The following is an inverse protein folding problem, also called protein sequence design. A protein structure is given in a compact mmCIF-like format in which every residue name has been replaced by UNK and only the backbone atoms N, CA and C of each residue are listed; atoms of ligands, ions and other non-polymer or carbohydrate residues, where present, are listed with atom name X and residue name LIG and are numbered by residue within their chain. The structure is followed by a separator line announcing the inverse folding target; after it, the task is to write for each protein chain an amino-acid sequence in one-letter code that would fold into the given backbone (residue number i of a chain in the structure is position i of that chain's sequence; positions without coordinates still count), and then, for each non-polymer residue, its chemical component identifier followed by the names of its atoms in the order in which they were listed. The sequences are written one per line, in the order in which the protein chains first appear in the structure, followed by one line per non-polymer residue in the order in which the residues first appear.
data_IF_185203169944
#
_entry.id   IF_185203169944
#
_cell.length_a   1.000
_cell.length_b   1.000
_cell.length_c   1.000
_cell.angle_alpha   90.00
_cell.angle_beta   90.00
_cell.angle_gamma   90.00
#
_symmetry.space_group_name_H-M   'P 1'
#
loop_
_entity.id
_entity.type
_entity.pdbx_description
1 polymer ?
#
# COMPACT_ATOMS: atom_id res chain seq x y z
N UNK A 1 58.29 -54.73 -39.02
CA UNK A 1 57.31 -54.33 -39.34
C UNK A 1 55.87 -53.92 -38.18
N UNK A 2 56.00 -52.93 -37.65
CA UNK A 2 54.68 -52.56 -36.62
C UNK A 2 53.94 -51.78 -36.85
N UNK A 3 52.45 -52.11 -37.13
CA UNK A 3 51.67 -51.32 -37.53
C UNK A 3 51.01 -51.02 -36.45
N UNK A 4 51.10 -49.09 -36.13
CA UNK A 4 50.44 -48.59 -35.30
C UNK A 4 48.75 -48.23 -35.72
N UNK A 5 48.26 -48.52 -34.79
CA UNK A 5 46.14 -48.25 -34.88
C UNK A 5 46.03 -47.28 -34.26
N UNK A 6 46.10 -45.72 -35.02
CA UNK A 6 45.28 -44.67 -34.44
C UNK A 6 44.18 -44.75 -33.95
N UNK A 7 43.46 -44.66 -32.92
CA UNK A 7 42.27 -44.67 -32.70
C UNK A 7 41.78 -43.45 -32.04
N UNK A 8 40.78 -43.09 -33.06
CA UNK A 8 39.61 -41.47 -32.98
C UNK A 8 39.19 -41.06 -31.85
N UNK A 9 39.27 -40.43 -31.34
CA UNK A 9 38.09 -40.27 -30.39
C UNK A 9 36.64 -39.74 -30.62
N UNK A 10 35.56 -40.19 -30.47
CA UNK A 10 34.27 -39.87 -31.00
C UNK A 10 34.28 -38.88 -29.83
N UNK A 11 34.12 -37.46 -30.12
CA UNK A 11 33.52 -36.76 -29.00
C UNK A 11 32.34 -36.21 -29.16
N UNK A 12 31.60 -36.55 -28.18
CA UNK A 12 29.98 -37.06 -28.63
C UNK A 12 29.51 -35.39 -28.00
N UNK A 13 29.24 -34.52 -28.78
CA UNK A 13 28.89 -33.00 -28.64
C UNK A 13 27.46 -33.29 -28.01
N UNK A 14 27.32 -33.46 -26.31
CA UNK A 14 26.32 -32.78 -26.15
C UNK A 14 25.66 -31.57 -26.09
N UNK A 15 24.74 -31.38 -26.71
CA UNK A 15 23.94 -30.16 -27.20
C UNK A 15 23.06 -29.75 -26.27
N UNK A 16 23.34 -29.44 -24.49
CA UNK A 16 22.00 -28.97 -23.74
C UNK A 16 21.08 -27.87 -24.21
N UNK A 17 20.16 -28.18 -24.94
CA UNK A 17 18.57 -27.13 -25.54
C UNK A 17 18.74 -26.88 -24.00
N UNK A 18 19.11 -25.78 -23.57
CA UNK A 18 18.85 -24.80 -22.24
C UNK A 18 17.44 -24.30 -23.11
N UNK A 19 16.66 -24.57 -22.76
CA UNK A 19 15.08 -24.51 -22.98
C UNK A 19 14.76 -23.22 -22.34
N UNK A 20 15.12 -21.74 -22.70
CA UNK A 20 14.61 -20.75 -21.90
C UNK A 20 13.24 -20.96 -21.61
N UNK A 21 12.51 -20.77 -20.87
CA UNK A 21 11.10 -20.76 -20.74
C UNK A 21 11.15 -18.98 -20.29
N UNK A 22 11.04 -18.45 -21.53
CA UNK A 22 10.91 -17.00 -21.66
C UNK A 22 9.53 -16.91 -20.86
N UNK A 23 9.89 -16.16 -19.14
CA UNK A 23 8.33 -15.89 -18.93
C UNK A 23 7.96 -14.76 -19.90
N UNK A 24 7.13 -14.76 -20.53
CA UNK A 24 6.15 -14.07 -21.12
C UNK A 24 5.80 -12.66 -19.64
N UNK A 25 6.87 -11.74 -19.95
CA UNK A 25 6.33 -10.78 -18.55
C UNK A 25 5.45 -10.29 -19.41
N UNK A 26 4.12 -10.31 -19.74
CA UNK A 26 3.11 -9.55 -19.79
C UNK A 26 2.44 -8.75 -18.90
N UNK A 27 2.83 -7.46 -18.42
CA UNK A 27 2.70 -6.42 -17.28
C UNK A 27 1.62 -5.67 -17.54
N UNK A 28 0.49 -6.81 -17.54
CA UNK A 28 -0.74 -6.33 -17.58
C UNK A 28 -1.61 -4.99 -17.02
N UNK A 29 -0.54 -4.96 -15.92
CA UNK A 29 -0.81 -3.81 -15.19
C UNK A 29 -0.83 -2.44 -15.82
N UNK A 30 0.88 -2.50 -16.05
CA UNK A 30 1.97 -0.91 -17.15
C UNK A 30 1.28 -1.52 -18.52
N UNK A 31 1.16 -2.50 -19.11
CA UNK A 31 0.70 -1.82 -20.71
C UNK A 31 -0.81 -1.25 -20.52
N UNK A 32 -1.89 -1.99 -19.47
CA UNK A 32 -2.86 -1.18 -19.12
C UNK A 32 -2.91 0.30 -18.87
N UNK A 33 -2.41 0.76 -18.25
CA UNK A 33 -1.62 1.98 -17.60
C UNK A 33 -1.06 2.86 -18.64
N UNK A 34 -0.12 2.51 -19.45
CA UNK A 34 -0.01 2.93 -20.36
C UNK A 34 -0.60 3.31 -21.69
N UNK A 35 -1.23 1.75 -22.20
CA UNK A 35 -2.12 2.27 -23.21
C UNK A 35 -2.76 3.60 -23.46
N UNK A 36 -3.27 3.89 -25.11
CA UNK A 36 -3.68 5.51 -25.16
C UNK A 36 -4.97 5.38 -24.56
N UNK A 37 -5.62 6.41 -24.43
CA UNK A 37 -6.81 6.08 -24.28
C UNK A 37 -7.32 7.79 -24.57
N UNK A 38 -8.50 7.94 -25.65
CA UNK A 38 -8.05 8.96 -26.02
C UNK A 38 -9.57 10.22 -25.52
N UNK A 39 -10.16 9.22 -24.54
CA UNK A 39 -10.68 10.07 -23.18
C UNK A 39 -10.18 11.18 -22.40
N UNK A 40 -8.58 10.96 -22.52
CA UNK A 40 -7.97 11.20 -21.71
C UNK A 40 -8.19 12.96 -21.68
N UNK A 41 -8.57 13.64 -20.57
CA UNK A 41 -8.42 15.42 -20.92
C UNK A 41 -8.37 15.97 -19.53
N UNK A 42 -7.89 17.49 -19.80
CA UNK A 42 -8.32 17.82 -18.27
C UNK A 42 -8.46 19.38 -18.69
N UNK A 43 -9.48 19.94 -17.38
CA UNK A 43 -9.44 21.42 -17.35
C UNK A 43 -9.43 22.18 -15.85
N UNK A 44 -8.85 23.40 -15.95
CA UNK A 44 -8.16 24.05 -14.95
C UNK A 44 -9.75 24.85 -14.54
N UNK A 45 -10.96 24.50 -14.11
CA UNK A 45 -11.71 24.84 -13.29
C UNK A 45 -11.79 26.10 -12.31
N UNK A 46 -10.37 26.18 -11.56
CA UNK A 46 -10.55 27.10 -10.58
C UNK A 46 -10.04 27.37 -10.43
N UNK A 47 -9.07 28.63 -9.76
CA UNK A 47 -7.78 29.49 -9.23
C UNK A 47 -7.88 30.26 -8.20
N UNK A 48 -7.36 29.67 -7.32
CA UNK A 48 -7.78 30.58 -5.71
C UNK A 48 -6.32 31.36 -5.41
N UNK A 49 -6.06 32.26 -4.76
CA UNK A 49 -5.01 33.35 -4.48
C UNK A 49 -5.38 33.49 -2.98
N UNK A 50 -4.35 32.49 -2.13
CA UNK A 50 -3.68 33.11 -0.82
C UNK A 50 -2.67 34.19 -0.63
N UNK A 51 -2.60 34.25 0.60
CA UNK A 51 -1.28 35.24 1.06
C UNK A 51 -0.27 34.53 0.35
N UNK A 52 -0.40 32.91 1.19
CA UNK A 52 1.26 32.17 0.92
C UNK A 52 1.29 30.89 -0.29
N UNK A 53 -0.26 31.23 -0.76
CA UNK A 53 0.19 30.02 -1.69
C UNK A 53 -0.70 30.37 -2.76
N UNK A 54 -0.86 29.74 -3.85
CA UNK A 54 -2.01 29.57 -5.15
C UNK A 54 -2.72 28.04 -4.97
N UNK A 55 -4.03 28.13 -4.87
CA UNK A 55 -4.55 26.28 -4.94
C UNK A 55 -5.29 26.34 -6.61
N UNK A 56 -5.30 24.96 -7.30
CA UNK A 56 -5.57 25.07 -8.47
C UNK A 56 -6.72 23.68 -8.34
N UNK A 57 -7.99 24.03 -8.70
CA UNK A 57 -9.12 22.98 -8.99
C UNK A 57 -9.06 22.28 -10.51
N UNK A 58 -8.93 21.15 -10.60
CA UNK A 58 -8.67 20.53 -12.11
C UNK A 58 -10.11 19.33 -12.03
N UNK A 59 -10.79 19.31 -12.93
CA UNK A 59 -11.93 18.19 -13.42
C UNK A 59 -10.75 17.58 -14.51
N UNK A 60 -10.18 15.95 -14.02
CA UNK A 60 -9.66 15.21 -14.98
C UNK A 60 -10.47 13.95 -15.46
N UNK A 61 -10.86 13.68 -17.07
CA UNK A 61 -10.92 12.30 -17.15
C UNK A 61 -9.74 11.64 -17.29
N UNK A 62 -9.70 10.42 -16.57
CA UNK A 62 -8.00 9.80 -16.85
C UNK A 62 -8.46 8.63 -17.95
N UNK A 63 -9.27 8.43 -18.33
CA UNK A 63 -10.02 7.53 -19.23
C UNK A 63 -11.15 6.49 -19.49
N UNK A 64 -11.20 6.10 -19.84
CA UNK A 64 -12.22 4.63 -20.01
C UNK A 64 -12.25 3.80 -19.42
N UNK A 65 -12.71 3.19 -18.72
CA UNK A 65 -13.36 1.63 -17.94
C UNK A 65 -14.33 0.61 -18.13
N UNK A 66 -14.22 -0.76 -19.00
CA UNK A 66 -14.82 -1.22 -19.63
C UNK A 66 -16.03 -0.62 -20.39
N UNK A 67 -16.92 -1.46 -20.95
CA UNK A 67 -17.92 -0.73 -21.86
C UNK A 67 -19.35 -0.30 -21.86
N UNK A 68 -19.92 0.25 -22.08
CA UNK A 68 -21.39 0.35 -22.19
C UNK A 68 -22.31 -0.36 -21.64
N UNK A 69 -22.16 -1.42 -22.59
CA UNK A 69 -22.77 -2.44 -22.36
C UNK A 69 -22.87 -3.24 -20.73
N UNK A 70 -21.07 -2.92 -20.24
CA UNK A 70 -20.72 -3.47 -19.13
C UNK A 70 -21.17 -2.98 -17.89
N UNK A 71 -20.93 -1.17 -17.98
CA UNK A 71 -20.91 -0.51 -16.57
C UNK A 71 -21.89 1.01 -17.25
N UNK A 72 -22.75 1.16 -16.77
CA UNK A 72 -23.71 2.52 -16.69
C UNK A 72 -22.71 3.90 -16.94
N UNK A 73 -21.25 3.86 -16.53
CA UNK A 73 -20.44 4.80 -16.37
C UNK A 73 -19.07 4.67 -16.88
N UNK A 74 -18.19 4.52 -18.23
CA UNK A 74 -17.49 4.47 -19.00
C UNK A 74 -16.13 5.52 -18.53
N UNK A 75 -16.26 6.50 -18.35
CA UNK A 75 -15.66 7.27 -18.04
C UNK A 75 -15.06 8.08 -16.96
N UNK A 76 -14.22 7.90 -16.47
CA UNK A 76 -13.43 7.72 -15.15
C UNK A 76 -12.57 9.43 -15.11
N UNK A 77 -14.07 9.96 -14.08
CA UNK A 77 -13.29 11.46 -14.01
C UNK A 77 -12.81 11.72 -12.31
N UNK A 78 -11.95 12.71 -12.24
CA UNK A 78 -11.36 13.01 -10.81
C UNK A 78 -11.10 14.35 -10.84
N UNK A 79 -11.55 14.96 -9.18
CA UNK A 79 -10.96 16.10 -9.04
C UNK A 79 -9.46 16.36 -8.80
N UNK A 80 -8.90 17.09 -9.14
CA UNK A 80 -7.16 17.17 -8.51
C UNK A 80 -7.32 18.55 -7.96
N UNK A 81 -6.69 18.52 -6.47
CA UNK A 81 -6.29 19.79 -6.06
C UNK A 81 -5.24 20.24 -5.77
N UNK A 82 -4.49 21.08 -6.67
CA UNK A 82 -3.30 21.69 -6.23
C UNK A 82 -3.20 22.66 -5.08
N UNK A 83 -2.11 22.18 -4.26
CA UNK A 83 -1.42 23.68 -3.20
C UNK A 83 -0.26 24.01 -3.74
N UNK A 84 0.10 24.82 -4.78
CA UNK A 84 1.55 25.68 -5.06
C UNK A 84 2.07 26.66 -3.94
N UNK A 85 3.09 26.63 -3.07
CA UNK A 85 3.46 27.66 -2.01
C UNK A 85 3.80 28.98 -3.30
N UNK A 86 3.84 29.93 -3.13
CA UNK A 86 4.41 30.97 -3.18
C UNK A 86 5.96 30.95 -3.38
N UNK A 87 6.58 30.13 -2.43
CA UNK A 87 8.14 29.91 -2.71
C UNK A 87 8.24 28.54 -2.46
N UNK A 88 7.89 28.23 -3.77
CA UNK A 88 8.14 26.72 -4.43
C UNK A 88 9.92 26.61 -4.67
N UNK A 89 10.87 25.66 -3.70
CA UNK A 89 12.24 25.36 -3.92
C UNK A 89 12.41 23.86 -4.72
N UNK A 90 11.63 23.22 -4.38
CA UNK A 90 11.21 21.85 -4.87
C UNK A 90 10.81 21.35 -5.85
N UNK A 91 11.61 20.25 -6.62
CA UNK A 91 11.04 19.77 -7.85
C UNK A 91 10.37 18.32 -7.85
N UNK A 92 10.16 17.93 -6.87
CA UNK A 92 9.54 16.82 -6.41
C UNK A 92 7.98 17.38 -5.93
N UNK A 93 6.65 16.54 -5.88
CA UNK A 93 5.68 17.04 -5.28
C UNK A 93 5.39 15.56 -5.11
N UNK A 94 4.07 15.62 -3.53
CA UNK A 94 3.48 15.01 -3.00
C UNK A 94 1.73 14.68 -3.93
N UNK A 95 1.55 13.85 -4.24
CA UNK A 95 0.25 13.68 -5.08
C UNK A 95 -0.64 12.18 -3.68
N UNK A 96 -1.55 13.08 -3.14
CA UNK A 96 -1.81 12.40 -2.31
C UNK A 96 -3.52 11.55 -2.81
N UNK A 97 -3.58 10.23 -3.18
CA UNK A 97 -4.43 9.32 -3.52
C UNK A 97 -5.21 9.58 -2.64
N UNK A 98 -6.86 10.01 -3.06
CA UNK A 98 -8.14 10.59 -1.65
C UNK A 98 -9.48 9.15 -2.49
N UNK A 99 -9.93 8.93 -1.50
CA UNK A 99 -11.12 8.96 -2.01
C UNK A 99 -12.24 9.62 -2.64
N UNK A 100 -13.57 9.15 -2.71
CA UNK A 100 -14.83 10.30 -2.62
C UNK A 100 -15.67 9.39 -3.50
N UNK A 101 -16.58 10.14 -4.45
CA UNK A 101 -17.79 9.51 -4.90
C UNK A 101 -18.08 11.00 -6.49
N UNK A 102 -18.70 10.16 -7.11
CA UNK A 102 -19.14 11.49 -8.32
C UNK A 102 -20.06 11.90 -8.04
N UNK A 103 -20.78 11.45 -7.27
CA UNK A 103 -22.36 12.04 -6.71
C UNK A 103 -22.03 13.17 -5.71
N UNK A 104 -20.70 13.40 -5.02
CA UNK A 104 -20.08 14.34 -4.73
C UNK A 104 -19.73 15.68 -5.03
N UNK A 105 -20.30 16.62 -4.52
CA UNK A 105 -19.68 18.61 -5.02
C UNK A 105 -18.41 18.96 -5.59
N UNK A 106 -17.76 19.67 -6.60
CA UNK A 106 -16.65 19.57 -6.65
C UNK A 106 -16.36 20.12 -4.90
N UNK A 107 -14.97 19.95 -4.79
CA UNK A 107 -14.22 20.57 -4.05
C UNK A 107 -14.30 22.24 -3.63
N UNK A 108 -14.69 22.16 -2.25
CA UNK A 108 -14.43 24.14 -2.61
C UNK A 108 -12.41 24.52 -2.30
N UNK A 109 -12.61 23.84 -1.45
CA UNK A 109 -10.61 24.41 -1.27
C UNK A 109 -9.64 23.20 -0.81
N UNK A 110 -8.55 23.62 -0.93
CA UNK A 110 -7.49 22.58 -0.39
C UNK A 110 -8.06 22.48 1.10
N UNK A 111 -7.37 21.26 1.25
CA UNK A 111 -7.28 20.74 2.87
C UNK A 111 -6.35 21.45 3.85
N UNK A 112 -6.55 21.33 5.08
CA UNK A 112 -5.46 22.13 5.85
C UNK A 112 -4.29 21.43 6.06
N UNK A 113 -4.69 20.05 5.80
CA UNK A 113 -3.36 18.70 5.85
C UNK A 113 -2.34 19.43 4.10
N UNK A 114 -2.70 19.24 3.57
CA UNK A 114 -2.11 19.44 2.25
C UNK A 114 -1.39 21.05 2.34
N UNK A 115 -2.30 22.19 2.47
CA UNK A 115 -1.99 23.50 3.18
C UNK A 115 -0.78 22.98 3.76
N UNK A 116 -0.90 22.82 4.97
CA UNK A 116 0.05 22.67 5.67
C UNK A 116 1.41 21.79 5.28
N UNK A 117 1.25 20.70 4.55
CA UNK A 117 2.51 19.89 4.18
C UNK A 117 3.21 20.68 2.80
N UNK A 118 2.46 21.60 2.11
CA UNK A 118 3.10 22.25 0.87
C UNK A 118 3.66 23.73 1.74
N UNK A 119 3.29 24.36 2.63
CA UNK A 119 4.09 25.28 3.34
C UNK A 119 5.42 25.32 4.32
N UNK A 120 4.75 23.62 5.09
CA UNK A 120 6.00 23.30 5.85
C UNK A 120 6.96 23.16 4.89
N UNK A 121 7.07 22.23 4.05
CA UNK A 121 7.98 21.65 2.53
C UNK A 121 8.51 22.37 1.53
N UNK A 122 7.87 23.80 1.33
CA UNK A 122 7.96 24.74 0.08
C UNK A 122 8.20 24.35 -1.21
N UNK A 123 7.24 22.97 -1.55
CA UNK A 123 7.04 21.97 -2.50
C UNK A 123 5.39 21.91 -2.90
N UNK A 124 5.06 21.98 -3.74
CA UNK A 124 3.69 21.46 -4.78
C UNK A 124 3.46 20.04 -4.10
N UNK A 125 1.85 20.18 -3.51
CA UNK A 125 1.26 19.54 -2.79
C UNK A 125 -0.19 18.85 -3.55
N UNK A 126 -0.47 17.45 -3.90
CA UNK A 126 -1.52 17.61 -4.49
C UNK A 126 -2.96 16.51 -4.48
N UNK A 127 -3.58 16.42 -4.23
CA UNK A 127 -5.11 15.97 -3.79
C UNK A 127 -5.42 14.91 -5.44
N UNK A 128 -5.57 13.81 -5.23
CA UNK A 128 -6.79 13.30 -6.56
C UNK A 128 -7.58 12.65 -5.70
N UNK A 129 -8.73 12.91 -6.19
CA UNK A 129 -10.26 12.48 -5.03
C UNK A 129 -10.75 11.48 -6.30
N UNK A 130 -11.80 10.83 -6.19
CA UNK A 130 -12.28 9.88 -6.35
C UNK A 130 -11.86 8.53 -7.14
N UNK A 131 -11.23 7.80 -6.32
CA UNK A 131 -10.34 6.87 -6.72
C UNK A 131 -11.02 5.85 -5.71
N UNK A 132 -11.42 4.68 -6.09
CA UNK A 132 -11.82 4.66 -7.60
C UNK A 132 -12.72 5.50 -8.16
N UNK A 133 -13.37 5.55 -9.38
CA UNK A 133 -14.68 6.36 -9.66
C UNK A 133 -15.83 5.29 -9.61
N UNK A 134 -16.56 6.16 -8.53
CA UNK A 134 -18.07 5.54 -8.03
C UNK A 134 -18.81 6.62 -7.50
N UNK A 135 -20.01 6.19 -7.78
CA UNK A 135 -20.97 4.22 -7.32
C UNK A 135 -20.98 4.27 -9.29
N UNK A 136 -20.85 2.41 -9.55
CA UNK A 136 -20.97 2.32 -10.63
C UNK A 136 -21.90 1.14 -10.29
N UNK A 137 -23.19 0.86 -11.48
CA UNK A 137 -23.94 0.02 -11.56
C UNK A 137 -23.51 -1.02 -13.05
N UNK A 138 -23.43 -2.41 -12.78
CA UNK A 138 -22.84 -3.66 -13.65
C UNK A 138 -24.37 -4.14 -14.17
N UNK A 139 -24.20 -3.71 -15.84
CA UNK A 139 -25.23 -5.05 -16.12
C UNK A 139 -25.01 -6.19 -15.76
N UNK A 140 -26.65 -6.51 -15.86
CA UNK A 140 -26.47 -8.30 -15.27
C UNK A 140 -25.91 -8.35 -13.57
N UNK A 141 -25.77 -7.27 -13.00
CA UNK A 141 -25.89 -7.09 -11.67
C UNK A 141 -27.28 -7.41 -10.96
N UNK A 142 -27.48 -7.27 -9.85
CA UNK A 142 -28.35 -7.68 -8.72
C UNK A 142 -28.01 -6.42 -7.63
N UNK A 143 -27.09 -5.57 -7.31
CA UNK A 143 -26.64 -4.42 -6.80
C UNK A 143 -26.65 -3.57 -7.60
N UNK A 144 -27.16 -2.10 -6.99
CA UNK A 144 -26.65 -1.15 -7.45
C UNK A 144 -25.88 -0.23 -6.67
N UNK A 145 -25.11 0.76 -7.38
CA UNK A 145 -24.77 1.78 -6.45
C UNK A 145 -23.48 1.28 -5.95
N UNK A 146 -22.54 0.33 -6.86
CA UNK A 146 -21.22 -0.70 -5.83
C UNK A 146 -20.30 0.89 -5.90
N UNK A 147 -19.64 0.96 -4.49
CA UNK A 147 -19.13 1.81 -3.94
C UNK A 147 -17.62 0.80 -3.87
N UNK A 148 -16.21 1.22 -3.45
CA UNK A 148 -15.28 1.11 -2.35
C UNK A 148 -15.12 -0.42 -2.48
N UNK A 149 -14.29 -1.29 -1.62
CA UNK A 149 -14.31 -2.57 -1.32
C UNK A 149 -15.20 -3.56 -2.35
N UNK A 150 -16.39 -3.29 -2.64
CA UNK A 150 -17.60 -3.87 -2.86
C UNK A 150 -17.42 -4.09 -4.70
N UNK A 151 -16.93 -2.30 -5.07
CA UNK A 151 -16.84 -2.58 -6.83
C UNK A 151 -15.55 -3.24 -7.04
N UNK A 152 -14.14 -3.47 -5.89
CA UNK A 152 -13.79 -4.04 -6.24
C UNK A 152 -13.29 -5.58 -6.24
N UNK A 153 -14.51 -5.75 -5.44
CA UNK A 153 -14.54 -7.33 -5.24
C UNK A 153 -15.53 -7.83 -6.71
N UNK A 154 -16.40 -7.55 -6.94
CA UNK A 154 -17.12 -7.56 -8.03
C UNK A 154 -16.40 -7.60 -8.89
N UNK A 155 -15.55 -6.87 -9.59
CA UNK A 155 -14.48 -6.84 -10.79
C UNK A 155 -13.53 -8.39 -10.43
N UNK A 156 -13.40 -8.01 -9.12
CA UNK A 156 -12.09 -9.70 -9.21
C UNK A 156 -13.46 -11.25 -9.59
N UNK A 157 -14.25 -10.99 -8.92
CA UNK A 157 -14.92 -12.05 -8.89
C UNK A 157 -15.61 -12.15 -10.74
N UNK A 158 -15.97 -11.24 -11.38
CA UNK A 158 -15.86 -11.44 -12.85
C UNK A 158 -14.78 -11.83 -13.38
N UNK A 159 -13.55 -11.47 -13.23
CA UNK A 159 -12.30 -12.21 -13.32
C UNK A 159 -12.42 -13.47 -13.34
N UNK A 160 -12.52 -13.74 -11.98
CA UNK A 160 -11.96 -15.32 -11.44
C UNK A 160 -12.98 -16.26 -12.28
N UNK A 161 -14.51 -16.03 -12.11
CA UNK A 161 -15.75 -16.49 -12.88
C UNK A 161 -15.53 -16.85 -14.70
N UNK A 162 -14.28 -15.43 -15.01
CA UNK A 162 -14.56 -15.71 -16.91
C UNK A 162 -13.13 -16.59 -16.68
N UNK A 163 -12.43 -17.02 -15.74
CA UNK A 163 -11.26 -18.59 -15.64
C UNK A 163 -10.19 -17.65 -15.67
N UNK A 164 -9.84 -16.50 -15.45
CA UNK A 164 -8.81 -15.60 -15.08
C UNK A 164 -8.07 -15.26 -16.20
N UNK A 165 -8.83 -15.09 -17.64
CA UNK A 165 -8.03 -14.81 -18.56
C UNK A 165 -7.54 -14.09 -19.03
N UNK A 166 -6.57 -13.50 -20.03
CA UNK A 166 -6.32 -12.12 -20.31
C UNK A 166 -7.37 -11.56 -21.03
N UNK A 167 -8.30 -11.54 -21.68
CA UNK A 167 -9.32 -11.13 -22.00
C UNK A 167 -10.42 -10.35 -21.27
N UNK A 168 -10.13 -11.15 -20.11
CA UNK A 168 -11.16 -10.70 -18.12
C UNK A 168 -10.75 -9.93 -17.50
N UNK A 169 -9.12 -9.59 -17.85
CA UNK A 169 -8.11 -8.48 -17.42
C UNK A 169 -8.34 -6.96 -16.92
N UNK A 170 -9.64 -6.92 -18.05
CA UNK A 170 -10.23 -5.57 -17.42
C UNK A 170 -11.37 -5.07 -16.85
N UNK A 171 -11.81 -6.21 -16.08
CA UNK A 171 -12.63 -6.09 -14.96
C UNK A 171 -11.78 -5.78 -13.38
N UNK A 172 -10.45 -5.64 -13.51
CA UNK A 172 -9.78 -5.50 -12.66
C UNK A 172 -9.96 -4.19 -11.93
N UNK A 173 -10.10 -3.56 -11.47
CA UNK A 173 -10.56 -2.52 -11.31
C UNK A 173 -9.29 -1.38 -10.76
N UNK A 174 -8.65 -2.54 -10.06
CA UNK A 174 -7.28 -1.55 -9.46
C UNK A 174 -5.88 -1.29 -11.12
N UNK A 175 -6.41 -1.69 -12.07
CA UNK A 175 -5.78 -1.38 -13.42
C UNK A 175 -6.48 0.65 -13.69
N UNK A 176 -7.19 0.76 -13.63
CA UNK A 176 -8.01 2.15 -14.02
C UNK A 176 -7.75 2.74 -12.61
N UNK A 177 -7.51 2.55 -11.17
CA UNK A 177 -7.45 3.24 -10.27
C UNK A 177 -5.80 3.80 -10.69
N UNK A 178 -4.88 2.68 -10.51
CA UNK A 178 -3.36 3.17 -11.04
C UNK A 178 -3.29 4.20 -12.14
N UNK A 179 -3.49 3.61 -13.23
CA UNK A 179 -4.02 4.60 -14.28
C UNK A 179 -4.45 6.06 -14.23
N UNK A 180 -5.16 6.47 -13.39
CA UNK A 180 -5.92 7.22 -12.78
C UNK A 180 -4.66 8.20 -12.15
N UNK A 181 -4.10 7.76 -11.27
CA UNK A 181 -2.86 8.25 -10.25
C UNK A 181 -1.83 8.68 -11.30
N UNK A 182 -1.46 7.81 -12.39
CA UNK A 182 -0.19 8.21 -13.45
C UNK A 182 -0.65 9.35 -14.20
N UNK A 183 -2.12 9.56 -14.77
CA UNK A 183 -2.65 10.69 -15.28
C UNK A 183 -2.94 11.43 -14.35
N UNK A 184 -2.85 12.02 -13.17
CA UNK A 184 -2.82 13.24 -12.26
C UNK A 184 -1.29 13.68 -12.27
N UNK A 185 -0.10 12.97 -12.09
CA UNK A 185 1.21 13.12 -12.16
C UNK A 185 1.75 13.48 -13.33
N UNK A 186 0.83 13.21 -15.02
CA UNK A 186 0.93 13.89 -16.01
C UNK A 186 0.36 15.30 -15.92
N UNK A 187 -1.24 15.52 -15.12
CA UNK A 187 -1.29 16.73 -15.37
C UNK A 187 -0.74 17.88 -14.00
N UNK A 188 -0.43 17.36 -12.90
CA UNK A 188 0.50 18.06 -11.98
C UNK A 188 1.39 18.45 -12.45
N UNK A 189 2.61 17.97 -13.56
CA UNK A 189 3.47 18.41 -14.52
C UNK A 189 3.25 19.92 -15.36
N UNK A 190 1.98 19.23 -16.11
CA UNK A 190 1.88 19.97 -16.91
C UNK A 190 1.22 21.34 -16.35
N UNK A 191 0.46 21.55 -15.16
CA UNK A 191 0.11 22.70 -14.30
C UNK A 191 1.50 23.58 -13.75
N UNK A 192 2.58 22.85 -13.21
CA UNK A 192 3.71 22.81 -13.41
C UNK A 192 4.59 23.73 -14.37
N UNK A 193 4.76 23.42 -15.49
CA UNK A 193 5.14 23.59 -16.77
C UNK A 193 4.50 25.14 -16.79
N UNK A 194 3.17 25.49 -16.83
CA UNK A 194 2.51 26.62 -17.19
C UNK A 194 2.73 27.72 -16.43
N UNK A 195 3.15 27.65 -15.00
CA UNK A 195 3.87 28.33 -14.05
C UNK A 195 5.49 28.56 -13.78
N UNK A 196 5.94 28.03 -14.68
CA UNK A 196 7.59 27.98 -14.75
C UNK A 196 7.77 26.68 -13.93
N UNK A 197 7.34 26.24 -13.14
CA UNK A 197 7.95 25.29 -11.78
C UNK A 197 7.90 23.71 -12.55
N UNK A 198 9.08 23.37 -12.59
CA UNK A 198 9.49 22.25 -13.00
C UNK A 198 9.21 20.97 -12.36
N UNK A 199 8.99 20.03 -12.35
CA UNK A 199 8.52 18.74 -11.53
C UNK A 199 8.77 17.51 -12.25
N UNK A 200 9.37 17.12 -11.44
CA UNK A 200 10.59 15.37 -12.36
C UNK A 200 9.60 14.40 -11.59
N UNK A 201 9.61 14.37 -10.46
CA UNK A 201 9.33 13.12 -9.68
C UNK A 201 8.05 13.53 -8.70
N UNK A 202 8.08 12.35 -7.89
CA UNK A 202 6.78 12.38 -6.91
C UNK A 202 7.14 11.58 -6.04
N UNK A 203 6.78 11.66 -4.68
CA UNK A 203 6.12 11.03 -3.73
C UNK A 203 4.76 10.81 -3.59
N UNK A 204 4.26 9.48 -3.47
CA UNK A 204 2.80 8.87 -3.13
C UNK A 204 2.61 8.48 -2.51
N UNK A 205 0.87 9.05 -1.30
CA UNK A 205 0.73 8.33 -0.68
C UNK A 205 -1.08 8.28 -0.44
N UNK A 206 -1.26 7.32 -0.03
CA UNK A 206 -2.93 6.69 -0.29
C UNK A 206 -2.98 5.79 1.25
N UNK A 207 -4.50 5.92 1.33
CA UNK A 207 -5.03 5.26 2.58
C UNK A 207 -6.01 3.83 1.93
N UNK A 208 -5.51 2.68 2.91
CA UNK A 208 -6.47 1.14 2.17
C UNK A 208 -6.28 0.81 0.90
N UNK A 209 -7.19 0.88 0.35
CA UNK A 209 -7.19 0.10 -1.61
C UNK A 209 -6.85 1.60 -1.99
N UNK A 210 -6.39 3.14 -1.60
CA UNK A 210 -5.70 3.77 -2.13
C UNK A 210 -4.28 4.02 -1.90
N UNK A 211 -4.12 3.13 -0.62
CA UNK A 211 -2.37 2.86 -0.12
C UNK A 211 -2.05 1.54 -1.23
N UNK A 212 -3.02 0.69 -1.91
CA UNK A 212 -2.26 -0.57 -2.43
C UNK A 212 -2.44 0.25 -4.00
N UNK A 213 -3.13 1.12 -3.96
CA UNK A 213 -2.90 2.06 -5.69
C UNK A 213 -1.44 2.86 -5.22
N UNK A 214 -1.10 3.16 -4.48
CA UNK A 214 0.24 3.90 -4.35
C UNK A 214 1.29 2.85 -4.71
N UNK A 215 1.29 2.09 -4.18
CA UNK A 215 2.26 0.57 -4.95
C UNK A 215 2.57 0.22 -6.00
N UNK A 216 1.05 0.14 -6.81
CA UNK A 216 0.98 -0.17 -8.05
C UNK A 216 1.36 0.90 -8.86
N UNK A 217 0.99 2.30 -8.62
CA UNK A 217 1.88 3.40 -9.16
C UNK A 217 3.34 3.57 -9.46
N UNK A 218 3.95 3.06 -8.25
CA UNK A 218 5.49 2.82 -8.04
C UNK A 218 6.07 1.61 -8.83
N UNK A 219 5.31 0.69 -9.19
CA UNK A 219 5.09 -0.85 -10.10
C UNK A 219 5.35 0.02 -11.16
N UNK A 220 4.85 0.40 -11.74
CA UNK A 220 4.41 1.36 -13.36
C UNK A 220 4.68 2.59 -14.01
N UNK A 221 6.00 3.69 -12.63
CA UNK A 221 5.63 4.23 -13.31
C UNK A 221 7.18 5.19 -12.20
N UNK A 222 8.58 5.02 -12.85
CA UNK A 222 9.98 5.25 -12.30
C UNK A 222 9.99 6.96 -12.30
N UNK A 223 8.60 7.89 -11.96
CA UNK A 223 9.18 9.24 -11.85
C UNK A 223 8.41 9.09 -9.91
N UNK A 224 8.14 8.02 -9.79
CA UNK A 224 7.62 7.82 -8.43
C UNK A 224 8.83 7.38 -7.69
N UNK A 225 9.55 8.47 -6.72
CA UNK A 225 10.49 8.55 -6.06
C UNK A 225 10.77 7.36 -4.57
N UNK A 226 9.29 8.08 -3.65
CA UNK A 226 9.00 7.26 -2.76
C UNK A 226 7.38 7.48 -2.52
N UNK A 227 6.97 6.37 -1.46
CA UNK A 227 6.05 5.84 -1.39
C UNK A 227 5.34 5.64 0.35
N UNK A 228 4.36 6.27 0.79
CA UNK A 228 3.43 6.20 1.69
C UNK A 228 2.32 5.69 1.86
N UNK A 229 2.24 4.20 1.73
CA UNK A 229 0.92 3.59 2.29
C UNK A 229 0.74 3.15 3.19
N UNK A 230 -0.75 3.60 3.89
CA UNK A 230 -1.39 3.81 5.01
C UNK A 230 -2.62 2.97 4.81
N UNK A 231 -2.77 2.45 6.17
CA UNK A 231 -3.45 1.62 6.79
C UNK A 231 -3.46 0.14 5.08
N UNK A 232 -2.69 -0.50 4.60
CA UNK A 232 -2.54 -1.27 3.97
C UNK A 232 -1.97 -2.24 4.04
N UNK A 233 -2.21 -2.68 5.45
CA UNK A 233 -0.56 -3.67 6.00
C UNK A 233 -1.04 -5.39 5.73
N UNK A 234 -1.39 -5.48 4.11
CA UNK A 234 -1.83 -6.92 3.39
C UNK A 234 -0.90 -6.75 2.14
N UNK A 235 0.30 -7.40 1.75
CA UNK A 235 1.30 -7.61 1.15
C UNK A 235 1.18 -9.37 1.45
N UNK A 236 1.43 -10.31 0.15
CA UNK A 236 1.60 -11.48 0.31
C UNK A 236 0.11 -12.08 0.77
N UNK A 237 -1.02 -11.71 0.22
CA UNK A 237 -2.29 -12.10 0.22
C UNK A 237 -2.40 -12.80 1.22
N UNK A 238 -2.20 -14.31 0.56
CA UNK A 238 -2.70 -15.74 0.94
C UNK A 238 -2.53 -16.28 1.84
N UNK A 239 -1.13 -16.16 2.65
CA UNK A 239 -0.58 -16.08 3.79
C UNK A 239 -1.21 -14.89 5.08
N UNK A 240 -1.58 -13.55 4.48
CA UNK A 240 -1.80 -12.85 5.36
C UNK A 240 -3.31 -13.44 5.83
N UNK A 241 -4.20 -13.69 4.93
CA UNK A 241 -5.34 -14.15 5.17
C UNK A 241 -5.80 -15.37 5.86
N UNK A 242 -4.74 -16.34 5.27
CA UNK A 242 -5.10 -17.84 6.66
C UNK A 242 -4.53 -16.90 7.93
N UNK A 243 -3.65 -16.32 8.02
CA UNK A 243 -3.30 -15.53 9.32
C UNK A 243 -4.54 -14.98 10.17
N UNK A 244 -5.23 -13.95 9.32
CA UNK A 244 -6.34 -13.36 9.71
C UNK A 244 -7.03 -14.67 10.02
N UNK A 245 -7.65 -15.46 9.28
CA UNK A 245 -8.56 -16.46 9.72
C UNK A 245 -8.10 -16.70 11.01
N UNK A 246 -6.81 -17.84 10.89
CA UNK A 246 -6.35 -18.19 12.25
C UNK A 246 -6.27 -17.80 13.75
N UNK A 247 -6.44 -16.34 13.18
CA UNK A 247 -6.31 -15.34 14.47
C UNK A 247 -8.11 -15.37 15.19
N UNK A 248 -8.82 -14.62 14.44
CA UNK A 248 -10.21 -14.43 14.77
C UNK A 248 -10.94 -15.68 14.53
N UNK A 249 -10.65 -16.96 13.54
CA UNK A 249 -11.47 -17.93 13.11
C UNK A 249 -13.18 -17.90 12.47
N UNK A 250 -13.11 -16.32 12.43
CA UNK A 250 -13.70 -15.83 10.87
C UNK A 250 -13.26 -15.27 10.06
N UNK A 251 -14.06 -14.36 9.21
CA UNK A 251 -13.60 -13.17 8.23
C UNK A 251 -14.45 -12.09 9.13
N UNK A 252 -13.49 -10.74 9.42
CA UNK A 252 -13.43 -9.24 9.68
C UNK A 252 -14.92 -8.91 8.89
N UNK A 253 -16.13 -8.67 9.74
CA UNK A 253 -16.58 -7.74 8.78
C UNK A 253 -16.88 -6.38 7.89
N UNK A 254 -15.48 -6.51 8.25
CA UNK A 254 -14.75 -5.27 7.48
C UNK A 254 -14.45 -5.27 5.67
N UNK A 255 -14.21 -7.40 5.48
CA UNK A 255 -13.89 -7.82 4.21
C UNK A 255 -15.44 -8.75 3.53
N UNK A 256 -16.23 -8.45 4.24
CA UNK A 256 -17.43 -8.74 3.94
C UNK A 256 -18.04 -8.90 2.44
N UNK A 257 -17.31 -7.63 1.63
CA UNK A 257 -17.44 -6.88 0.37
C UNK A 257 -16.99 -8.62 -0.61
N UNK A 258 -15.73 -8.46 -0.04
CA UNK A 258 -14.92 -10.21 -0.76
C UNK A 258 -15.86 -11.20 -0.09
N UNK A 259 -16.23 -11.53 0.70
CA UNK A 259 -16.48 -12.47 1.02
C UNK A 259 -17.96 -13.00 0.57
N UNK A 260 -18.53 -12.03 0.45
CA UNK A 260 -20.38 -12.06 -0.06
C UNK A 260 -20.37 -12.08 -1.66
N UNK A 261 -18.82 -11.51 -2.56
CA UNK A 261 -18.61 -12.09 -3.86
C UNK A 261 -17.97 -13.13 -3.88
N UNK A 262 -17.72 -14.07 -2.57
CA UNK A 262 -17.10 -15.32 -2.87
C UNK A 262 -15.89 -15.14 -3.52
N UNK A 263 -14.82 -14.44 -3.14
CA UNK A 263 -13.74 -13.97 -3.29
C UNK A 263 -12.90 -15.23 -2.65
N UNK A 264 -12.84 -15.77 -1.66
CA UNK A 264 -12.34 -16.45 -0.46
C UNK A 264 -12.49 -17.95 -0.81
N UNK A 265 -13.22 -18.12 -1.72
CA UNK A 265 -13.64 -19.52 -1.91
C UNK A 265 -12.91 -19.82 -3.09
N UNK A 266 -11.93 -18.89 -3.50
CA UNK A 266 -11.17 -19.16 -5.10
C UNK A 266 -9.25 -18.93 -3.72
N UNK A 267 -9.58 -18.67 -2.86
CA UNK A 267 -8.00 -18.98 -2.29
C UNK A 267 -7.77 -19.83 -2.32
N UNK A 268 -6.22 -20.42 -2.93
CA UNK A 268 -5.38 -21.65 -3.32
C UNK A 268 -5.97 -22.07 -4.73
N UNK A 269 -6.67 -21.64 -5.72
CA UNK A 269 -6.68 -21.82 -6.69
C UNK A 269 -5.63 -21.18 -7.70
N UNK A 270 -5.54 -21.46 -8.85
CA UNK A 270 -4.50 -21.33 -9.99
C UNK A 270 -5.36 -19.89 -10.91
N UNK A 271 -6.33 -19.82 -10.71
CA UNK A 271 -6.80 -18.59 -11.38
C UNK A 271 -7.08 -17.12 -9.97
N UNK A 272 -6.90 -17.79 -8.91
CA UNK A 272 -6.62 -16.42 -7.89
C UNK A 272 -5.49 -15.95 -7.35
N UNK A 273 -4.37 -17.21 -7.97
CA UNK A 273 -3.07 -16.94 -8.21
C UNK A 273 -2.65 -15.84 -9.62
N UNK A 274 -3.53 -15.88 -10.57
CA UNK A 274 -3.35 -15.16 -11.40
C UNK A 274 -3.77 -13.86 -10.96
N UNK A 275 -4.84 -13.41 -10.67
CA UNK A 275 -5.35 -12.24 -10.16
C UNK A 275 -4.64 -11.57 -9.50
N UNK A 276 -3.68 -12.50 -8.43
CA UNK A 276 -2.51 -11.59 -7.47
C UNK A 276 -1.06 -11.22 -8.38
N UNK A 277 -1.06 -12.05 -8.93
CA UNK A 277 0.17 -12.33 -10.11
C UNK A 277 -0.29 -10.37 -11.02
N UNK A 278 -1.50 -10.34 -11.06
CA UNK A 278 -1.45 -8.89 -12.02
C UNK A 278 -1.79 -8.19 -11.54
N UNK A 279 -2.48 -7.65 -9.96
CA UNK A 279 -2.53 -6.71 -8.88
C UNK A 279 -2.44 -6.49 -7.53
N UNK A 280 -1.60 -7.89 -7.27
CA UNK A 280 -0.48 -7.25 -5.95
C UNK A 280 0.79 -6.90 -6.06
N UNK A 281 1.00 -5.75 -5.33
CA UNK A 281 2.24 -5.66 -4.96
C UNK A 281 2.99 -6.36 -4.53
N UNK A 282 3.20 -7.49 -4.38
CA UNK A 282 4.10 -8.15 -3.44
C UNK A 282 4.40 -9.17 -4.79
N UNK A 283 3.71 -9.56 -5.97
CA UNK A 283 4.13 -9.75 -7.09
C UNK A 283 5.27 -9.27 -7.20
N UNK A 284 5.53 -7.59 -7.22
CA UNK A 284 5.98 -6.99 -7.86
C UNK A 284 7.28 -6.59 -7.06
N UNK A 285 7.27 -7.05 -6.31
CA UNK A 285 8.52 -6.45 -4.73
C UNK A 285 9.82 -6.36 -5.05
N UNK A 286 9.92 -7.70 -5.85
CA UNK A 286 11.70 -7.51 -6.45
C UNK A 286 12.13 -6.32 -7.37
N UNK A 287 11.17 -5.13 -7.49
CA UNK A 287 11.14 -3.78 -8.58
C UNK A 287 10.98 -2.87 -7.94
N UNK A 288 10.56 -2.95 -6.83
CA UNK A 288 10.46 -1.33 -5.54
C UNK A 288 11.87 -1.07 -5.03
N UNK A 289 13.00 -0.79 -5.07
CA UNK A 289 13.62 -0.11 -4.33
C UNK A 289 13.83 0.79 -3.60
N UNK A 290 12.85 1.64 -3.73
CA UNK A 290 12.18 3.26 -3.87
C UNK A 290 12.19 3.31 -2.23
N UNK A 291 12.39 4.30 -1.15
CA UNK A 291 12.22 4.39 -0.18
C UNK A 291 10.54 4.24 -0.02
N UNK A 292 9.95 3.65 1.29
CA UNK A 292 8.94 3.42 1.41
C UNK A 292 8.67 3.94 3.27
N UNK A 293 7.45 4.15 3.60
CA UNK A 293 7.32 4.67 4.90
C UNK A 293 5.81 4.38 5.06
N UNK A 294 5.88 2.73 5.83
CA UNK A 294 3.98 1.99 5.71
C UNK A 294 3.51 2.57 6.76
N UNK A 295 2.51 2.99 7.26
CA UNK A 295 1.94 3.75 8.36
C UNK A 295 0.35 2.62 8.42
N UNK A 296 0.46 1.98 9.65
CA UNK A 296 -0.89 1.32 9.93
C UNK A 296 -1.62 1.15 11.51
N UNK A 297 -2.37 0.62 11.74
CA UNK A 297 -2.85 0.94 13.32
C UNK A 297 -2.91 -0.78 13.58
N UNK A 298 -2.46 -0.40 15.30
CA UNK A 298 -2.32 -1.86 16.10
C UNK A 298 -4.01 -1.75 15.69
N UNK A 299 -5.35 -1.24 16.06
CA UNK A 299 -6.13 -1.77 15.98
C UNK A 299 -7.27 -1.99 14.62
N UNK A 300 -6.68 -1.87 13.56
CA UNK A 300 -7.15 -2.27 12.31
C UNK A 300 -8.14 -3.32 12.18
N UNK A 301 -9.37 -2.69 11.74
CA UNK A 301 -10.33 -3.59 11.78
C UNK A 301 -10.17 -4.47 10.43
N UNK A 302 -9.21 -4.12 8.98
CA UNK A 302 -9.06 -5.12 8.31
C UNK A 302 -8.09 -5.89 8.48
N UNK A 303 -6.91 -5.89 8.92
CA UNK A 303 -5.78 -6.64 9.04
C UNK A 303 -5.06 -6.63 10.66
N UNK A 304 -4.79 -7.76 10.75
CA UNK A 304 -4.40 -8.00 12.20
C UNK A 304 -2.97 -7.15 12.39
N UNK A 305 -2.60 -7.01 13.37
CA UNK A 305 -1.75 -5.97 13.99
C UNK A 305 -0.08 -6.26 13.90
N UNK A 306 -0.03 -7.92 13.77
CA UNK A 306 1.75 -8.55 13.03
C UNK A 306 1.52 -9.03 11.53
N UNK A 307 0.56 -8.24 10.29
CA UNK A 307 0.72 -8.65 9.84
C UNK A 307 1.90 -8.78 8.57
N UNK A 308 3.13 -7.42 9.11
CA UNK A 308 3.56 -7.38 8.56
C UNK A 308 5.40 -8.47 8.50
N UNK A 309 4.91 -9.96 9.15
CA UNK A 309 5.51 -11.03 9.25
C UNK A 309 5.71 -11.38 8.05
N UNK A 310 4.80 -11.35 7.29
CA UNK A 310 4.44 -11.63 5.88
C UNK A 310 4.98 -11.15 4.36
N UNK A 311 5.93 -10.02 4.71
CA UNK A 311 6.74 -9.44 3.62
C UNK A 311 7.77 -8.38 4.00
N UNK A 312 7.51 -8.01 5.31
CA UNK A 312 8.83 -7.51 5.32
C UNK A 312 9.51 -7.27 5.58
N UNK A 313 10.67 -8.80 5.44
CA UNK A 313 11.69 -8.87 5.14
C UNK A 313 12.25 -9.10 3.60
N UNK A 314 11.00 -9.44 3.14
CA UNK A 314 10.98 -9.47 1.31
C UNK A 314 11.03 -7.85 1.12
N UNK A 315 10.94 -6.65 1.80
CA UNK A 315 10.99 -5.19 0.94
C UNK A 315 12.72 -5.22 0.91
N UNK A 316 12.67 -4.18 -0.31
CA UNK A 316 14.25 -3.55 -1.03
C UNK A 316 14.16 -2.29 -0.61
N UNK A 317 15.42 -1.74 -0.28
CA UNK A 317 15.88 -0.45 -0.23
C UNK A 317 15.14 -0.07 1.40
N UNK A 318 15.22 1.34 1.71
CA UNK A 318 14.90 1.72 2.97
C UNK A 318 13.06 1.30 3.03
N UNK A 319 12.89 0.91 4.21
CA UNK A 319 12.06 0.82 4.55
C UNK A 319 11.24 1.09 5.89
N UNK A 320 10.29 1.94 6.63
CA UNK A 320 10.08 2.35 7.69
C UNK A 320 8.48 2.03 7.78
N UNK A 321 8.41 1.90 9.27
CA UNK A 321 7.09 0.60 9.67
C UNK A 321 7.05 2.09 11.27
N UNK A 322 5.56 2.76 10.61
CA UNK A 322 4.63 2.77 12.07
C UNK A 322 3.40 2.04 12.17
N UNK A 323 3.08 1.74 13.56
CA UNK A 323 1.90 1.24 14.01
C UNK A 323 1.79 2.23 14.78
N UNK A 324 0.74 3.05 14.53
CA UNK A 324 -0.23 3.61 15.41
C UNK A 324 -1.18 3.25 16.56
N UNK A 325 -0.92 3.47 17.78
CA UNK A 325 -1.16 2.56 18.41
C UNK A 325 -2.45 2.96 18.55
N UNK A 326 -3.50 2.25 18.86
CA UNK A 326 -4.71 2.47 19.72
C UNK A 326 -5.63 3.05 18.17
N UNK A 327 -4.64 2.91 16.72
CA UNK A 327 -5.44 2.93 15.52
C UNK A 327 -6.39 2.57 15.09
N UNK A 328 -7.63 2.53 14.48
CA UNK A 328 -8.42 1.57 13.93
C UNK A 328 -8.06 1.70 12.72
N UNK A 329 -8.74 1.47 11.35
CA UNK A 329 -8.60 1.53 9.96
C UNK A 329 -8.61 2.93 9.63
N UNK A 330 -9.54 3.85 10.42
CA UNK A 330 -9.45 5.17 9.85
C UNK A 330 -8.26 5.99 10.66
N UNK A 331 -7.80 5.45 11.34
CA UNK A 331 -6.33 6.15 12.43
C UNK A 331 -7.43 7.03 13.18
N UNK A 332 -8.30 7.33 13.30
CA UNK A 332 -9.27 8.32 13.81
C UNK A 332 -8.95 8.85 15.54
N UNK A 333 -8.48 9.92 15.47
CA UNK A 333 -8.33 10.39 17.01
C UNK A 333 -7.06 9.55 17.17
N UNK A 334 -5.94 9.07 17.18
CA UNK A 334 -4.16 8.72 17.07
C UNK A 334 -3.52 9.17 16.51
N UNK A 335 -3.89 9.50 14.80
CA UNK A 335 -2.78 9.46 14.03
C UNK A 335 -2.08 11.25 14.36
N UNK A 336 -1.23 11.04 14.31
CA UNK A 336 -0.49 12.52 13.75
C UNK A 336 0.13 12.78 12.59
N UNK A 337 0.02 13.27 11.37
CA UNK A 337 0.54 13.19 10.31
C UNK A 337 1.90 14.31 9.76
N UNK A 338 2.32 14.82 11.25
CA UNK A 338 3.96 15.15 11.22
C UNK A 338 4.72 14.36 11.36
N UNK A 339 4.90 12.81 11.29
CA UNK A 339 6.17 11.95 10.67
C UNK A 339 5.97 11.48 9.51
N UNK A 340 4.67 11.57 8.53
CA UNK A 340 4.27 12.09 7.35
C UNK A 340 5.27 12.84 6.43
N UNK A 341 5.28 14.23 7.42
CA UNK A 341 5.85 15.55 6.81
C UNK A 341 7.15 15.56 6.71
N UNK A 342 7.63 15.37 7.50
CA UNK A 342 8.99 14.57 8.19
C UNK A 342 9.58 13.98 7.10
N UNK A 343 9.08 12.52 6.80
CA UNK A 343 9.30 11.29 5.97
C UNK A 343 9.28 12.40 4.42
N UNK A 344 8.30 12.80 4.05
CA UNK A 344 8.26 13.38 2.71
C UNK A 344 9.37 14.57 2.47
N UNK A 345 9.83 15.60 3.81
CA UNK A 345 10.53 16.25 3.55
C UNK A 345 12.06 15.84 3.55
N UNK A 346 12.12 14.66 4.17
CA UNK A 346 13.53 14.61 3.94
C UNK A 346 13.79 13.59 2.71
N UNK A 347 13.20 13.29 2.20
CA UNK A 347 13.05 12.62 0.78
C UNK A 347 13.40 13.48 -0.16
N UNK A 348 12.09 14.58 -0.14
CA UNK A 348 12.68 15.62 -1.15
C UNK A 348 13.63 16.98 -1.17
N UNK A 349 14.50 16.74 0.14
CA UNK A 349 15.56 17.14 0.62
C UNK A 349 17.03 16.53 0.32
N UNK A 350 16.82 15.39 0.02
CA UNK A 350 17.99 14.59 0.03
C UNK A 350 18.74 14.23 1.43
N UNK A 351 17.58 14.37 2.63
CA UNK A 351 18.05 14.82 3.82
C UNK A 351 18.45 13.14 4.22
N UNK A 352 19.62 12.62 5.04
CA UNK A 352 19.60 11.37 5.50
C UNK A 352 18.44 11.20 6.49
N UNK A 353 17.64 9.74 6.54
CA UNK A 353 16.90 9.45 7.72
C UNK A 353 17.82 8.77 8.39
N UNK A 354 17.63 9.22 9.81
CA UNK A 354 18.76 8.36 10.97
C UNK A 354 18.21 6.36 10.61
N UNK A 355 19.23 5.99 10.70
CA UNK A 355 19.59 4.31 11.11
C UNK A 355 18.97 3.52 12.32
N UNK A 356 18.45 2.66 11.82
CA UNK A 356 17.91 2.17 13.30
C UNK A 356 17.42 0.44 12.51
N UNK A 357 18.04 -0.50 13.07
CA UNK A 357 17.73 -1.58 12.93
C UNK A 357 16.95 -2.34 14.35
N UNK A 358 15.51 -3.28 13.53
CA UNK A 358 15.17 -3.87 14.24
C UNK A 358 14.86 -5.82 14.44
N UNK A 359 15.06 -6.46 15.05
CA UNK A 359 14.43 -7.86 15.10
C UNK A 359 13.83 -8.45 16.08
N UNK A 360 12.99 -9.33 16.09
CA UNK A 360 12.45 -10.32 16.99
C UNK A 360 13.18 -11.74 16.67
N UNK A 361 13.39 -12.10 18.13
CA UNK A 361 14.10 -13.12 18.54
C UNK A 361 12.86 -13.91 20.06
N UNK A 362 12.44 -15.38 19.64
CA UNK A 362 11.92 -15.65 20.71
C UNK A 362 10.47 -14.94 21.32
N UNK A 363 10.15 -14.38 22.20
CA UNK A 363 9.25 -13.54 22.90
C UNK A 363 9.90 -11.97 23.07
N UNK A 364 10.85 -11.66 22.14
CA UNK A 364 11.53 -10.46 22.56
C UNK A 364 11.54 -9.57 21.27
N UNK A 365 11.51 -7.99 21.21
CA UNK A 365 11.95 -7.48 20.62
C UNK A 365 13.00 -6.87 20.35
N UNK A 366 14.08 -6.51 19.64
CA UNK A 366 15.11 -5.86 19.62
C UNK A 366 15.34 -4.55 18.97
N UNK A 367 16.13 -3.27 19.35
CA UNK A 367 15.91 -2.16 18.62
C UNK A 367 17.54 -1.65 18.73
N UNK A 368 18.13 -1.78 18.00
CA UNK A 368 19.36 -1.08 17.69
C UNK A 368 19.48 0.30 17.27
N UNK A 369 19.80 1.11 17.46
CA UNK A 369 19.82 2.63 16.75
C UNK A 369 21.19 3.59 16.66
N UNK A 370 21.39 3.75 15.66
CA UNK A 370 22.83 3.77 15.34
C UNK A 370 22.37 5.65 14.65
N UNK A 371 22.47 6.57 15.84
CA UNK A 371 22.22 7.99 15.45
C UNK A 371 22.44 8.89 16.15
N UNK A 372 22.91 10.09 15.77
CA UNK A 372 23.57 10.85 16.60
C UNK A 372 22.11 11.94 16.91
N UNK A 373 21.30 11.82 16.54
CA UNK A 373 20.26 12.59 16.29
C UNK A 373 19.57 12.03 17.82
N UNK A 374 18.61 13.15 18.50
CA UNK A 374 18.21 13.03 19.55
C UNK A 374 17.11 12.23 19.03
N UNK A 375 16.59 11.47 20.08
CA UNK A 375 15.61 10.24 20.26
C UNK A 375 14.90 9.90 21.51
N UNK A 376 13.73 9.42 21.48
CA UNK A 376 13.11 8.67 22.70
C UNK A 376 12.83 7.07 22.36
N UNK A 377 12.58 5.96 22.99
CA UNK A 377 12.05 5.20 22.85
C UNK A 377 10.71 4.75 23.78
N UNK A 378 9.59 4.25 23.74
CA UNK A 378 8.81 3.87 23.84
C UNK A 378 8.54 2.40 23.86
N UNK A 379 7.98 1.69 24.82
CA UNK A 379 7.33 0.31 24.38
C UNK A 379 5.59 0.80 24.65
N UNK A 380 4.83 0.11 23.58
CA UNK A 380 3.29 -0.30 23.72
C UNK A 380 3.14 -1.80 23.80
N UNK A 381 2.54 -1.56 24.56
CA UNK A 381 1.91 -3.39 25.02
C UNK A 381 0.30 -2.83 25.00
N UNK A 382 -0.28 -3.87 24.78
CA UNK A 382 -2.18 -4.75 25.11
C UNK A 382 -2.21 -5.81 25.49
N UNK A 383 -3.37 -6.15 26.17
CA UNK A 383 -3.47 -7.37 26.61
C UNK A 383 -5.12 -7.78 25.84
N UNK A 384 -5.11 -9.09 25.35
CA UNK A 384 -6.51 -9.26 25.37
C UNK A 384 -6.85 -10.78 26.08
N UNK A 385 -7.21 -10.98 27.07
CA UNK A 385 -7.51 -12.32 28.36
C UNK A 385 -8.26 -12.91 27.36
N UNK A 386 -8.53 -13.25 26.27
CA UNK A 386 -10.01 -14.02 25.83
C UNK A 386 -9.36 -14.38 24.11
N UNK A 387 -9.13 -13.23 23.25
CA UNK A 387 -8.74 -13.81 22.01
C UNK A 387 -7.28 -13.43 21.46
N UNK A 388 -6.78 -13.53 20.72
CA UNK A 388 -5.65 -13.22 19.42
C UNK A 388 -6.63 -12.36 18.63
N UNK A 389 -7.21 -11.22 19.47
CA UNK A 389 -7.89 -10.06 18.28
C UNK A 389 -7.69 -8.87 18.94
N UNK A 390 -6.94 -7.78 18.32
CA UNK A 390 -5.95 -6.74 18.77
C UNK A 390 -7.36 -5.41 18.23
N UNK A 391 -8.07 -5.51 17.31
CA UNK A 391 -8.92 -4.40 16.70
C UNK A 391 -9.97 -3.70 17.95
N UNK A 392 -9.62 -2.57 17.49
CA UNK A 392 -10.21 -1.39 18.45
C UNK A 392 -11.51 -2.02 18.88
N UNK A 393 -12.29 -2.14 17.94
CA UNK A 393 -13.68 -2.01 18.05
C UNK A 393 -14.17 -3.86 19.27
N UNK A 394 -12.85 -4.62 19.16
CA UNK A 394 -13.00 -5.57 20.50
C UNK A 394 -12.13 -5.20 22.11
N UNK A 395 -10.67 -4.64 21.37
CA UNK A 395 -10.54 -4.21 23.14
C UNK A 395 -10.22 -3.22 23.61
N UNK A 396 -10.78 -2.05 22.29
CA UNK A 396 -11.05 -0.44 23.08
C UNK A 396 -9.60 -0.37 22.74
N UNK A 397 -9.70 1.27 23.41
CA UNK A 397 -8.04 1.75 23.28
C UNK A 397 -7.07 1.36 24.32
N UNK A 398 -6.63 -0.02 24.38
CA UNK A 398 -6.05 -0.63 25.42
C UNK A 398 -4.53 -0.63 25.52
N UNK A 399 -3.44 -0.25 23.97
CA UNK A 399 -2.58 0.32 24.09
C UNK A 399 -2.11 1.53 24.84
N UNK A 400 -0.95 0.79 25.98
CA UNK A 400 -0.01 1.57 27.03
C UNK A 400 0.79 1.49 26.59
N UNK A 401 1.78 2.63 27.25
CA UNK A 401 3.39 3.13 26.43
C UNK A 401 4.07 3.20 27.85
N UNK A 402 5.10 3.11 27.77
CA UNK A 402 5.89 3.07 28.77
C UNK A 402 7.66 3.53 28.17
N UNK A 403 8.30 4.35 29.11
CA UNK A 403 9.20 4.72 28.25
C UNK A 403 10.45 3.85 28.61
N UNK A 404 10.92 4.00 28.11
CA UNK A 404 12.35 2.98 27.80
C UNK A 404 13.71 3.34 27.61
N UNK A 405 14.39 3.08 28.61
CA UNK A 405 15.83 3.01 28.82
C UNK A 405 16.97 2.02 28.34
N UNK A 406 18.20 2.58 27.56
CA UNK A 406 18.93 1.58 27.48
C UNK A 406 19.61 0.05 28.68
N UNK A 407 20.14 -0.74 28.26
CA UNK A 407 20.50 -1.50 28.74
C UNK A 407 21.65 -1.74 28.47
N UNK A 408 21.91 -2.14 29.66
CA UNK A 408 23.64 -2.51 29.85
C UNK A 408 24.74 -3.28 28.44
N UNK A 409 23.93 -3.38 27.40
CA UNK A 409 24.60 -3.50 26.12
C UNK A 409 24.17 -2.83 24.47
N UNK A 410 23.63 -1.44 25.24
CA UNK A 410 23.59 -0.50 24.54
C UNK A 410 22.33 -0.44 23.30
N UNK A 411 21.09 -1.50 23.70
CA UNK A 411 20.26 -1.89 22.85
C UNK A 411 19.13 -1.91 23.61
N UNK A 412 18.12 -1.59 23.21
CA UNK A 412 16.83 -1.56 23.64
C UNK A 412 15.72 -2.84 23.34
N UNK A 413 15.33 -2.80 24.24
CA UNK A 413 14.46 -4.58 24.15
C UNK A 413 13.58 -4.79 24.70
N UNK A 414 12.01 -5.09 24.33
CA UNK A 414 11.11 -5.73 24.94
C UNK A 414 10.64 -6.85 24.66
N UNK A 415 10.54 -7.32 25.89
CA UNK A 415 10.02 -8.67 26.46
C UNK A 415 8.73 -9.12 26.27
N UNK A 416 8.18 -9.45 25.01
CA UNK A 416 6.24 -9.72 25.55
C UNK A 416 6.03 -10.88 25.97
N UNK A 417 6.46 -10.99 27.35
CA UNK A 417 6.35 -11.60 28.06
C UNK A 417 4.99 -12.87 27.82
N UNK A 418 4.29 -14.02 27.89
CA UNK A 418 2.90 -14.51 27.67
C UNK A 418 2.32 -14.56 28.90
N UNK A 419 1.23 -13.94 28.76
CA UNK A 419 -0.03 -13.32 30.04
C UNK A 419 -0.64 -14.90 30.81
N UNK A 420 -1.02 -14.43 31.53
CA UNK A 420 -1.71 -15.87 32.50
C UNK A 420 -3.00 -16.81 31.65
N UNK A 421 -3.51 -15.48 30.82
CA UNK A 421 -4.71 -15.75 30.08
C UNK A 421 -4.59 -15.11 28.66
N UNK A 422 -5.09 -15.66 27.28
CA UNK A 422 -5.60 -15.08 25.93
C UNK A 422 -3.55 -14.52 25.41
N UNK A 423 -3.51 -13.18 25.04
CA UNK A 423 -2.55 -13.00 24.01
C UNK A 423 -2.28 -11.83 24.65
N UNK A 424 -0.68 -11.65 24.50
CA UNK A 424 -0.15 -10.30 24.79
C UNK A 424 0.70 -9.65 23.61
N UNK A 425 0.01 -8.12 23.11
CA UNK A 425 1.02 -7.57 22.31
C UNK A 425 1.96 -6.62 22.11
N UNK A 426 2.83 -6.36 21.70
CA UNK A 426 3.77 -5.38 21.97
C UNK A 426 4.76 -4.77 20.44
N UNK A 427 4.94 -3.30 20.76
CA UNK A 427 6.33 -2.82 19.60
C UNK A 427 6.98 -1.61 20.33
N UNK A 428 7.89 -1.55 19.92
CA UNK A 428 8.54 -0.16 20.30
C UNK A 428 8.49 0.59 19.36
N UNK A 429 8.38 1.88 19.57
CA UNK A 429 8.44 3.17 19.17
C UNK A 429 9.79 4.18 18.97
N UNK A 430 10.22 4.39 17.99
CA UNK A 430 11.36 5.60 17.99
C UNK A 430 10.88 6.60 17.56
N UNK A 431 11.11 8.13 18.30
CA UNK A 431 10.95 9.35 18.46
C UNK A 431 12.42 10.27 17.56
N UNK A 432 12.59 10.35 16.22
CA UNK A 432 13.81 11.07 16.24
C UNK A 432 13.57 12.57 15.68
N UNK A 433 14.16 13.56 16.35
CA UNK A 433 14.62 15.00 16.00
C UNK A 433 14.83 15.18 13.64
N UNK A 434 14.11 15.17 13.60
CA UNK A 434 14.07 15.48 11.86
C UNK A 434 14.98 16.44 11.90
N UNK A 435 15.20 17.57 12.83
CA UNK A 435 15.78 18.90 12.46
C UNK A 435 14.45 20.00 11.49
N UNK A 436 13.01 19.54 12.00
CA UNK A 436 12.44 20.29 11.03
C UNK A 436 11.44 20.56 12.35
N UNK A 437 9.74 20.84 12.15
CA UNK A 437 8.56 21.27 13.04
C UNK A 437 8.32 20.20 13.55
N UNK A 438 8.36 18.81 13.29
CA UNK A 438 7.79 17.44 12.80
C UNK A 438 8.96 16.10 13.22
N UNK A 439 9.14 15.46 14.48
CA UNK A 439 9.56 14.57 14.10
C UNK A 439 9.57 13.50 13.52
N UNK A 440 10.26 12.18 12.79
CA UNK A 440 10.36 10.96 12.63
C UNK A 440 9.45 10.45 13.89
N UNK A 441 8.64 9.52 13.95
CA UNK A 441 7.69 8.74 14.44
C UNK A 441 7.89 7.20 13.48
N UNK A 442 8.80 6.35 14.09
CA UNK A 442 9.06 4.97 13.48
C UNK A 442 8.48 3.81 14.51
N UNK A 443 8.08 2.77 13.95
CA UNK A 443 8.05 1.94 15.17
C UNK A 443 8.37 0.81 14.40
N UNK A 444 9.11 -0.55 15.40
CA UNK A 444 8.97 -2.03 15.26
C UNK A 444 7.56 -2.71 14.84
N UNK A 445 7.67 -4.00 13.97
CA UNK A 445 6.95 -4.95 13.62
C UNK A 445 6.15 -4.88 15.18
N UNK A 446 4.87 -5.25 15.61
CA UNK A 446 4.06 -5.52 16.73
C UNK A 446 4.72 -7.44 16.84
N UNK A 447 4.54 -7.67 18.09
CA UNK A 447 4.93 -9.51 18.49
C UNK A 447 3.90 -9.67 19.05
N UNK A 448 3.52 -10.75 19.43
CA UNK A 448 2.20 -10.97 20.06
C UNK A 448 2.99 -12.52 20.83
N UNK A 449 2.67 -12.60 21.96
CA UNK A 449 2.63 -13.92 22.69
C UNK A 449 1.48 -13.74 23.44
N UNK A 450 1.36 -15.50 23.36
CA UNK A 450 2.04 -16.61 22.99
C UNK A 450 2.16 -16.33 21.18
N UNK A 451 2.82 -16.98 20.34
CA UNK A 451 3.02 -17.22 18.92
C UNK A 451 2.37 -18.49 18.87
N UNK A 452 0.80 -18.60 19.05
CA UNK A 452 -0.12 -19.51 18.83
C UNK A 452 -1.36 -18.60 17.75
N UNK A 453 -1.81 -19.97 17.18
CA UNK A 453 -3.13 -19.37 16.49
C UNK A 453 -4.73 -20.36 17.51
N UNK A 454 -5.52 -19.62 17.89
CA UNK A 454 -6.65 -20.29 18.83
C UNK A 454 -7.54 -21.12 17.25
N UNK A 455 -7.41 -21.11 15.58
CA UNK A 455 -8.31 -21.42 14.97
C UNK A 455 -7.16 -22.39 14.04
N UNK A 456 -7.67 -23.50 13.04
CA UNK A 456 -6.77 -23.84 11.96
C UNK A 456 -6.83 -23.28 10.59
N UNK A 457 -6.00 -23.46 9.84
CA UNK A 457 -6.21 -22.42 8.31
C UNK A 457 -7.11 -22.93 7.63
N UNK A 458 -7.59 -21.51 6.95
CA UNK A 458 -8.63 -21.47 6.32
C UNK A 458 -8.90 -22.88 5.50
N UNK A 459 -10.07 -22.96 5.26
CA UNK A 459 -10.58 -24.05 4.17
C UNK A 459 -11.79 -23.75 3.68
N UNK A 460 -11.74 -23.06 2.23
CA UNK A 460 -13.02 -22.83 1.82
C UNK A 460 -14.29 -23.87 1.32
N UNK A 461 -15.35 -23.61 2.06
CA UNK A 461 -16.79 -24.45 2.04
C UNK A 461 -17.06 -25.18 1.08
N UNK A 462 -17.08 -24.10 -0.13
CA UNK A 462 -17.06 -24.51 -1.51
C UNK A 462 -15.59 -23.92 -2.29
N UNK A 463 -15.09 -24.86 -2.60
CA UNK A 463 -14.03 -24.67 -3.26
C UNK A 463 -13.86 -23.97 -4.77
N UNK A 464 -13.47 -23.28 -4.93
CA UNK A 464 -13.96 -22.57 -6.54
C UNK A 464 -12.33 -22.74 -7.16
N UNK A 465 -12.20 -22.93 -8.79
CA UNK A 465 -11.31 -22.79 -9.75
C UNK A 465 -10.53 -24.17 -9.89
N UNK A 466 -9.38 -24.17 -9.96
CA UNK A 466 -7.97 -25.09 -10.01
C UNK A 466 -7.49 -25.19 -9.13
N UNK A 467 -7.55 -25.69 -8.03
CA UNK A 467 -6.83 -26.27 -6.91
C UNK A 467 -5.01 -26.29 -7.42
N UNK A 468 -4.48 -25.31 -6.41
CA UNK A 468 -2.86 -25.82 -7.09
C UNK A 468 -2.62 -26.66 -5.66
N UNK A 469 -1.74 -27.88 -5.76
CA UNK A 469 -1.30 -29.10 -5.25
C UNK A 469 -0.39 -28.85 -4.54
#
# INVERSE_FOLDING_TARGET
MKKLIFSTPLILLIILTISNCEKSNNNHLKDYVYTKDPAFRYEIVQIDTAKSWKEYRIKMISGTWLTKNEVNNTEWWHWITIVVPNKTLETEALLIVGGGSSKKKEPLNASELLINIALETNSIVAEISNIPFQPLNFSNDSKDDRYEDDLIAYGWKKFLEGGAKDKDVEWLARLPMTRAVVRGMDVIQKVGDNINIKINEFVIAGASKRGWTTWTTAVVDDRVIAIVPIVIDLLNVVPSFDHHWRCYGEWSPAIDDYVNEGITDWMGSKEYNRLLQIVEPYSFIDQLSIPKFLINGTGDEFFVTDSWQFYWNKLIGENFLQYVPNGNHGLTGSYNPGSLIAFYNAIITNRNIPEFNWYVSNDSIYLDVDSNADYTIKSWQAINENTRDFRVDVIGKSWKSDEIYKTVNDKYYLHVSKPTSGYKAGLLEITIDSGTNYPFVFTTGTLISPNSYPFMPFEPLTPKGKRIK
#
